data_IF_297743907335
#
_entry.id   IF_297743907335
#
_cell.length_a   1.000
_cell.length_b   1.000
_cell.length_c   1.000
_cell.angle_alpha   90.00
_cell.angle_beta   90.00
_cell.angle_gamma   90.00
#
_symmetry.space_group_name_H-M   'P 1'
#
loop_
_entity.id
_entity.type
_entity.pdbx_description
1 polymer ?
#
# COMPACT_ATOMS: atom_id res chain seq x y z
N UNK A 1 -32.35 54.30 -54.60
CA UNK A 1 -31.81 53.79 -56.00
C UNK A 1 -31.21 52.87 -56.07
N UNK A 2 -31.23 52.08 -57.33
CA UNK A 2 -32.65 51.80 -57.73
C UNK A 2 -32.64 50.55 -58.56
N UNK A 3 -33.65 49.30 -57.96
CA UNK A 3 -34.41 48.85 -59.55
C UNK A 3 -34.06 48.31 -60.49
N UNK A 4 -34.36 47.02 -60.81
CA UNK A 4 -35.33 46.61 -61.98
C UNK A 4 -34.83 45.13 -61.67
N UNK A 5 -35.49 43.91 -61.93
CA UNK A 5 -36.44 43.02 -62.69
C UNK A 5 -35.85 42.73 -64.62
N UNK A 6 -36.35 41.80 -65.24
CA UNK A 6 -37.37 40.67 -65.05
C UNK A 6 -37.13 39.39 -65.12
N UNK A 7 -37.23 38.29 -65.41
CA UNK A 7 -38.28 37.91 -65.98
C UNK A 7 -38.47 36.52 -66.55
N UNK A 8 -39.93 35.79 -65.26
CA UNK A 8 -40.61 34.70 -65.65
C UNK A 8 -40.30 33.10 -66.28
N UNK A 9 -41.12 31.97 -65.57
CA UNK A 9 -41.72 31.10 -66.42
C UNK A 9 -42.68 30.10 -65.23
N UNK A 10 -44.16 29.49 -66.12
CA UNK A 10 -44.84 29.17 -65.34
C UNK A 10 -45.38 27.86 -66.21
N UNK A 11 -45.44 27.06 -65.47
CA UNK A 11 -46.82 25.98 -66.01
C UNK A 11 -47.04 25.63 -64.13
N UNK A 12 -47.98 25.47 -63.99
CA UNK A 12 -49.24 24.97 -63.64
C UNK A 12 -49.09 23.30 -63.82
N UNK A 13 -49.61 22.78 -62.24
CA UNK A 13 -50.57 22.66 -61.71
C UNK A 13 -51.34 20.81 -62.18
N UNK A 14 -51.59 20.33 -60.86
CA UNK A 14 -52.15 19.08 -60.34
C UNK A 14 -52.23 18.84 -59.01
N UNK A 15 -53.33 19.19 -58.74
CA UNK A 15 -54.30 18.33 -57.44
C UNK A 15 -54.54 16.90 -56.88
N UNK A 16 -53.87 16.07 -56.36
CA UNK A 16 -54.83 15.00 -55.97
C UNK A 16 -54.98 15.10 -54.70
N UNK A 17 -55.80 15.51 -54.26
CA UNK A 17 -56.69 14.79 -53.08
C UNK A 17 -56.73 13.69 -52.41
N UNK A 18 -56.24 13.17 -51.40
CA UNK A 18 -56.79 12.03 -50.55
C UNK A 18 -56.89 12.42 -49.00
N UNK A 19 -58.31 12.17 -48.59
CA UNK A 19 -58.71 12.20 -47.20
C UNK A 19 -58.12 11.62 -46.32
N UNK A 20 -57.58 12.21 -44.98
CA UNK A 20 -56.98 11.22 -44.09
C UNK A 20 -58.16 11.19 -43.22
N UNK A 21 -58.50 10.11 -42.13
CA UNK A 21 -59.66 9.49 -41.45
C UNK A 21 -58.75 9.86 -40.73
N UNK A 22 -59.68 10.03 -39.19
CA UNK A 22 -59.79 10.47 -37.94
C UNK A 22 -59.43 9.68 -37.10
N UNK A 23 -57.90 9.39 -37.06
CA UNK A 23 -57.50 8.41 -36.17
C UNK A 23 -57.99 8.27 -34.86
N UNK A 24 -58.56 7.15 -34.36
CA UNK A 24 -59.63 6.77 -33.40
C UNK A 24 -58.09 6.33 -32.29
N UNK A 25 -58.14 7.71 -31.14
CA UNK A 25 -57.36 7.35 -30.39
C UNK A 25 -57.80 5.90 -28.80
N UNK A 26 -57.08 4.66 -29.35
CA UNK A 26 -57.46 3.87 -28.47
C UNK A 26 -56.50 3.85 -27.31
N UNK A 27 -56.83 3.97 -26.50
CA UNK A 27 -56.61 4.28 -25.07
C UNK A 27 -56.34 2.76 -24.31
N UNK A 28 -54.69 2.18 -24.53
CA UNK A 28 -54.35 1.44 -24.60
C UNK A 28 -54.19 1.37 -22.73
N UNK A 29 -55.15 0.66 -22.44
CA UNK A 29 -55.14 -0.04 -20.63
C UNK A 29 -54.19 -1.10 -20.75
N UNK A 30 -52.96 -0.95 -20.24
CA UNK A 30 -51.70 -1.56 -19.91
C UNK A 30 -52.32 -2.29 -18.46
N UNK A 31 -52.43 -3.70 -18.33
CA UNK A 31 -52.79 -4.27 -17.16
C UNK A 31 -52.04 -4.10 -16.13
N UNK A 32 -52.13 -3.46 -15.01
CA UNK A 32 -50.96 -2.81 -13.70
C UNK A 32 -50.72 -4.27 -13.10
N UNK A 33 -50.02 -4.89 -13.67
CA UNK A 33 -49.32 -6.15 -12.87
C UNK A 33 -48.60 -6.20 -12.17
N UNK A 34 -48.95 -5.97 -10.55
CA UNK A 34 -47.89 -5.94 -9.76
C UNK A 34 -47.40 -6.90 -9.17
N UNK A 35 -46.32 -7.65 -10.08
CA UNK A 35 -45.91 -8.45 -9.64
C UNK A 35 -44.53 -7.87 -8.91
N UNK A 36 -44.91 -7.92 -7.24
CA UNK A 36 -43.76 -7.56 -6.24
C UNK A 36 -42.91 -8.68 -5.94
N UNK A 37 -41.64 -7.53 -7.08
CA UNK A 37 -40.46 -8.73 -7.38
C UNK A 37 -39.88 -8.52 -5.91
N UNK A 38 -39.34 -9.47 -5.29
CA UNK A 38 -38.79 -10.03 -3.91
C UNK A 38 -37.72 -9.13 -3.91
N UNK A 39 -37.43 -8.37 -3.20
CA UNK A 39 -36.86 -7.14 -2.82
C UNK A 39 -35.20 -8.44 -2.57
N UNK A 40 -33.80 -8.32 -3.44
CA UNK A 40 -32.81 -9.09 -3.16
C UNK A 40 -32.57 -9.23 -1.78
N UNK A 41 -32.69 -10.53 -0.62
CA UNK A 41 -32.21 -10.47 0.47
C UNK A 41 -30.80 -10.17 0.58
N UNK A 42 -30.95 -8.78 1.64
CA UNK A 42 -29.97 -7.70 1.70
C UNK A 42 -28.54 -8.19 1.72
N UNK A 43 -28.05 -8.16 0.84
CA UNK A 43 -26.46 -7.80 1.02
C UNK A 43 -25.65 -7.73 1.89
N UNK A 44 -24.93 -8.62 2.47
CA UNK A 44 -24.99 -8.67 4.05
C UNK A 44 -23.55 -7.23 3.92
N UNK A 45 -23.61 -6.11 4.38
CA UNK A 45 -22.77 -4.93 4.30
C UNK A 45 -21.16 -5.41 5.07
N UNK A 46 -20.65 -5.34 4.56
CA UNK A 46 -18.98 -5.79 4.76
C UNK A 46 -18.62 -4.40 5.65
N UNK A 47 -18.40 -5.13 7.14
CA UNK A 47 -17.79 -4.22 7.81
C UNK A 47 -16.50 -4.25 8.05
N UNK A 48 -15.83 -2.71 8.57
CA UNK A 48 -14.32 -2.94 9.69
C UNK A 48 -14.13 -2.37 10.35
N UNK A 49 -13.81 -2.97 11.46
CA UNK A 49 -13.44 -2.19 13.00
C UNK A 49 -11.70 -2.12 13.17
N UNK A 50 -11.19 -1.12 13.96
CA UNK A 50 -9.78 -0.80 14.35
C UNK A 50 -10.03 -1.76 15.41
N UNK A 51 -8.54 -2.49 14.91
CA UNK A 51 -8.03 -3.23 16.35
C UNK A 51 -6.41 -2.70 16.45
N UNK A 52 -6.24 -2.84 17.72
CA UNK A 52 -4.82 -2.74 18.17
C UNK A 52 -3.44 -3.40 19.34
N UNK A 53 -2.38 -2.97 18.81
CA UNK A 53 -1.57 -4.01 19.50
C UNK A 53 -0.45 -3.30 19.64
N UNK A 54 0.75 -3.53 20.41
CA UNK A 54 1.53 -2.70 21.33
C UNK A 54 2.34 -3.61 22.26
N UNK A 55 4.03 -3.34 21.89
CA UNK A 55 4.73 -4.03 23.00
C UNK A 55 5.51 -2.71 23.41
N UNK A 56 5.52 -2.89 24.95
CA UNK A 56 6.67 -1.89 25.57
C UNK A 56 8.22 -2.56 26.07
N UNK A 57 9.55 -2.09 26.07
CA UNK A 57 10.83 -2.19 26.52
C UNK A 57 10.73 -4.11 26.40
N UNK A 58 10.25 -4.34 25.51
CA UNK A 58 10.78 -5.80 24.94
C UNK A 58 12.14 -5.92 24.34
N UNK A 59 12.63 -7.49 24.18
CA UNK A 59 13.88 -7.92 24.01
C UNK A 59 13.40 -8.74 22.33
N UNK A 60 14.37 -9.18 21.34
CA UNK A 60 13.90 -10.16 20.56
C UNK A 60 12.57 -10.45 20.04
N UNK A 61 11.77 -11.40 20.26
CA UNK A 61 10.58 -11.74 20.18
C UNK A 61 9.47 -11.13 21.07
N UNK A 62 8.60 -10.37 20.79
CA UNK A 62 7.31 -9.83 21.46
C UNK A 62 6.61 -10.50 20.96
N UNK A 63 5.28 -11.09 21.88
CA UNK A 63 3.77 -11.40 21.09
C UNK A 63 2.44 -10.64 22.06
N UNK A 64 2.40 -9.87 21.39
CA UNK A 64 1.34 -8.52 22.11
C UNK A 64 -0.20 -9.10 21.58
N UNK A 65 -0.89 -8.90 22.91
CA UNK A 65 -2.50 -9.39 22.48
C UNK A 65 -3.23 -8.11 21.99
N UNK A 66 -4.21 -8.59 20.47
CA UNK A 66 -4.49 -7.48 19.49
C UNK A 66 -5.80 -7.26 20.27
N UNK A 67 -6.89 -5.68 20.48
CA UNK A 67 -7.70 -5.51 21.17
C UNK A 67 -8.55 -4.80 20.01
N UNK A 68 -9.45 -5.21 19.45
CA UNK A 68 -10.01 -6.73 19.37
C UNK A 68 -9.41 -7.73 18.65
N UNK A 69 -9.57 -8.85 18.77
CA UNK A 69 -8.71 -9.73 18.47
C UNK A 69 -8.43 -9.65 16.37
N UNK A 70 -7.63 -10.11 15.79
CA UNK A 70 -7.40 -9.80 14.20
C UNK A 70 -8.71 -10.66 13.41
N UNK A 71 -8.89 -11.57 13.96
CA UNK A 71 -10.27 -12.86 12.59
C UNK A 71 -9.65 -13.35 12.08
N UNK A 72 -9.92 -13.04 10.64
CA UNK A 72 -9.62 -14.07 9.64
C UNK A 72 -8.89 -12.86 8.75
N UNK A 73 -9.34 -11.79 8.62
CA UNK A 73 -9.15 -10.76 7.39
C UNK A 73 -8.78 -9.63 8.18
N UNK A 74 -7.52 -9.10 8.44
CA UNK A 74 -6.89 -7.75 8.61
C UNK A 74 -6.04 -7.28 7.76
N UNK A 75 -6.05 -5.61 7.49
CA UNK A 75 -5.31 -4.54 6.78
C UNK A 75 -4.50 -3.78 7.66
N UNK A 76 -3.80 -3.86 7.92
CA UNK A 76 -2.09 -2.97 8.48
C UNK A 76 -2.42 -1.40 7.49
N UNK A 77 -3.15 -0.65 8.49
CA UNK A 77 -3.59 0.53 8.64
C UNK A 77 -1.93 1.22 8.80
N UNK A 78 -1.73 1.16 10.13
CA UNK A 78 -0.13 1.90 10.22
C UNK A 78 0.76 0.64 11.71
N UNK A 79 1.98 1.03 11.15
CA UNK A 79 3.12 0.62 12.48
C UNK A 79 4.18 1.39 12.99
N UNK A 80 4.95 0.92 14.03
CA UNK A 80 6.01 2.22 14.93
C UNK A 80 6.82 0.93 15.50
N UNK A 81 7.97 0.68 15.34
CA UNK A 81 8.88 0.06 16.15
C UNK A 81 10.25 1.23 16.49
N UNK A 82 10.43 1.35 17.20
CA UNK A 82 11.85 2.02 18.15
C UNK A 82 12.19 1.41 18.80
N UNK A 83 13.52 1.68 19.51
CA UNK A 83 14.94 0.54 19.39
C UNK A 83 15.86 1.82 20.51
N UNK A 84 16.18 0.88 21.78
CA UNK A 84 17.16 1.57 22.94
C UNK A 84 18.48 1.63 22.09
N UNK A 85 18.90 2.83 21.08
CA UNK A 85 20.37 3.10 20.32
C UNK A 85 20.62 2.50 19.43
N UNK A 86 21.85 2.38 18.85
CA UNK A 86 22.91 2.25 18.05
C UNK A 86 22.58 0.56 17.52
N UNK A 87 22.27 0.37 15.96
CA UNK A 87 21.76 -0.82 15.81
C UNK A 87 21.52 -1.69 14.44
N UNK A 88 22.57 -2.47 14.03
CA UNK A 88 22.02 -3.30 13.27
C UNK A 88 21.67 -4.52 12.95
N UNK A 89 20.49 -4.56 11.89
CA UNK A 89 19.34 -5.48 11.76
C UNK A 89 19.49 -6.85 11.35
N UNK A 90 19.66 -7.92 13.11
CA UNK A 90 19.21 -9.43 12.40
C UNK A 90 17.75 -9.53 11.52
N UNK A 91 16.86 -8.72 12.78
CA UNK A 91 15.37 -9.17 12.75
C UNK A 91 14.57 -7.73 12.61
N UNK A 92 13.09 -7.66 11.80
CA UNK A 92 12.25 -6.66 12.53
C UNK A 92 11.61 -7.13 11.60
N UNK A 93 10.37 -7.50 12.32
CA UNK A 93 9.13 -7.93 12.21
C UNK A 93 7.48 -7.35 12.74
N UNK A 94 6.37 -7.31 11.61
CA UNK A 94 5.20 -7.07 12.48
C UNK A 94 4.10 -8.04 11.66
N UNK A 95 4.01 -8.99 12.47
CA UNK A 95 2.94 -9.96 12.10
C UNK A 95 2.02 -9.98 12.67
N UNK A 96 0.28 -10.40 11.67
CA UNK A 96 -0.23 -10.27 12.18
C UNK A 96 -0.36 -12.24 12.64
N UNK A 97 -1.44 -12.33 13.83
CA UNK A 97 -1.61 -13.86 14.41
C UNK A 97 -2.26 -14.23 14.89
N UNK A 98 -3.56 -13.96 14.47
CA UNK A 98 -5.08 -14.11 14.92
C UNK A 98 -5.48 -13.17 16.03
N UNK A 99 -4.89 -13.41 17.73
CA UNK A 99 -5.39 -12.72 18.16
C UNK A 99 -3.92 -12.05 19.16
N UNK A 100 -2.97 -12.07 18.50
CA UNK A 100 -1.57 -11.96 18.94
C UNK A 100 -1.29 -11.04 17.79
N UNK A 101 -0.28 -9.79 17.95
CA UNK A 101 0.98 -9.68 16.91
C UNK A 101 2.10 -10.15 17.28
N UNK A 102 2.88 -10.59 16.44
CA UNK A 102 4.35 -11.01 16.83
C UNK A 102 5.02 -9.65 16.14
N UNK A 103 5.76 -8.72 17.35
CA UNK A 103 6.49 -7.49 16.88
C UNK A 103 7.80 -9.12 17.24
N UNK A 104 9.14 -8.08 16.71
CA UNK A 104 10.42 -8.39 16.76
C UNK A 104 11.20 -7.45 16.45
N UNK A 105 12.67 -7.36 17.32
CA UNK A 105 13.56 -6.98 16.79
C UNK A 105 14.81 -7.24 17.37
N UNK A 106 15.79 -7.61 16.19
CA UNK A 106 17.13 -8.25 17.24
C UNK A 106 18.40 -7.28 16.12
N UNK A 107 19.14 -7.20 17.00
CA UNK A 107 20.35 -7.39 16.56
C UNK A 107 21.59 -8.31 16.40
N UNK A 108 22.97 -8.40 16.50
CA UNK A 108 23.72 -9.32 16.80
C UNK A 108 23.41 -10.44 17.86
N UNK A 109 23.39 -9.78 19.12
CA UNK A 109 22.60 -10.77 20.11
C UNK A 109 21.44 -10.91 20.68
N UNK A 110 20.97 -9.96 20.49
CA UNK A 110 19.56 -9.64 21.21
C UNK A 110 18.55 -8.97 22.12
N UNK A 111 19.85 -8.51 23.19
CA UNK A 111 19.62 -8.07 24.08
C UNK A 111 18.91 -6.44 23.86
N UNK A 112 19.36 -5.79 23.15
CA UNK A 112 18.28 -4.36 22.97
C UNK A 112 17.00 -4.55 23.07
N UNK A 113 16.83 -3.43 23.86
CA UNK A 113 15.08 -3.12 23.82
C UNK A 113 14.41 -2.40 22.89
N UNK A 114 12.93 -2.70 22.39
CA UNK A 114 12.19 -2.10 21.53
C UNK A 114 10.70 -2.01 22.06
N UNK A 115 10.55 -0.86 21.45
CA UNK A 115 8.75 -0.57 21.49
C UNK A 115 8.41 -1.30 20.14
N UNK A 116 6.92 -1.15 20.18
CA UNK A 116 6.03 -1.14 19.00
C UNK A 116 5.12 -1.08 19.40
N UNK A 117 4.35 -0.74 18.42
CA UNK A 117 2.67 -0.47 17.77
C UNK A 117 2.09 -0.62 16.52
N UNK A 118 1.02 -1.56 16.28
CA UNK A 118 0.87 -1.09 14.68
C UNK A 118 -1.05 -1.61 15.17
N UNK A 119 -1.73 -1.06 14.42
CA UNK A 119 -2.91 -0.99 14.19
C UNK A 119 -3.57 -1.78 12.76
N UNK A 120 -4.65 -2.96 12.54
CA UNK A 120 -5.21 -3.15 11.85
C UNK A 120 -6.90 -2.62 11.71
N UNK A 121 -7.25 -2.24 10.41
CA UNK A 121 -8.86 -2.95 9.95
C UNK A 121 -8.57 -4.32 9.70
N UNK A 122 -9.89 -5.06 10.91
CA UNK A 122 -10.72 -5.97 10.92
C UNK A 122 -11.91 -6.03 10.31
N UNK A 123 -11.64 -6.85 9.22
CA UNK A 123 -12.63 -6.69 8.08
C UNK A 123 -13.19 -8.06 7.94
N UNK A 124 -14.96 -8.02 7.64
CA UNK A 124 -15.81 -9.08 7.93
C UNK A 124 -16.01 -10.06 6.76
N UNK A 125 -15.16 -9.93 5.81
CA UNK A 125 -15.05 -10.51 4.61
C UNK A 125 -13.51 -10.47 3.45
N UNK A 126 -13.23 -11.63 2.80
CA UNK A 126 -12.04 -11.18 1.73
C UNK A 126 -11.50 -12.54 2.24
N UNK A 127 -9.91 -12.42 1.87
CA UNK A 127 -8.73 -13.36 1.93
C UNK A 127 -7.87 -13.01 2.22
N UNK A 128 -7.43 -13.72 3.29
CA UNK A 128 -6.02 -13.34 3.85
C UNK A 128 -5.07 -14.28 3.40
N UNK A 129 -3.44 -13.96 2.70
CA UNK A 129 -2.61 -15.13 2.35
C UNK A 129 -1.13 -14.67 3.13
N UNK A 130 -0.34 -15.77 3.35
CA UNK A 130 0.65 -15.11 3.39
C UNK A 130 1.82 -15.61 2.36
N UNK A 131 3.09 -15.53 2.14
CA UNK A 131 4.29 -15.67 1.59
C UNK A 131 5.68 -15.45 2.19
N UNK A 132 6.84 -16.98 1.81
CA UNK A 132 7.73 -16.30 2.56
C UNK A 132 8.37 -17.18 1.58
N UNK A 133 10.22 -16.71 1.42
CA UNK A 133 11.03 -17.28 0.64
C UNK A 133 12.83 -16.81 1.50
N UNK A 134 13.80 -17.67 0.78
CA UNK A 134 15.12 -17.12 1.25
C UNK A 134 15.30 -15.88 -0.07
N UNK A 135 15.81 -14.85 0.03
CA UNK A 135 16.30 -13.89 -0.56
C UNK A 135 17.15 -12.76 -0.22
N UNK A 136 17.81 -12.22 -1.27
CA UNK A 136 19.14 -11.46 -1.72
C UNK A 136 18.84 -10.41 -2.00
N UNK A 137 18.97 -8.80 -1.40
CA UNK A 137 18.38 -7.55 -2.03
C UNK A 137 17.29 -7.24 -2.34
N UNK A 138 17.11 -7.37 -3.48
CA UNK A 138 15.62 -7.14 -4.04
C UNK A 138 15.24 -8.69 -4.90
N UNK A 139 13.74 -8.81 -4.45
CA UNK A 139 12.83 -9.85 -5.49
C UNK A 139 11.54 -9.58 -5.18
N UNK A 140 10.95 -10.47 -6.20
CA UNK A 140 9.17 -10.75 -6.47
C UNK A 140 9.13 -11.93 -6.25
N UNK A 141 8.04 -12.21 -4.84
CA UNK A 141 7.23 -12.99 -4.19
C UNK A 141 5.97 -13.33 -5.21
N UNK A 142 5.71 -14.54 -5.58
CA UNK A 142 4.52 -14.47 -6.95
C UNK A 142 3.76 -15.01 -5.12
N UNK A 143 1.85 -13.98 -5.40
CA UNK A 143 0.91 -14.54 -4.58
C UNK A 143 -0.16 -15.26 -5.06
N UNK A 144 -0.79 -15.75 -4.63
CA UNK A 144 -2.54 -15.94 -5.24
C UNK A 144 -3.35 -14.78 -5.66
N UNK A 145 -3.53 -14.68 -6.72
CA UNK A 145 -4.54 -13.82 -7.43
C UNK A 145 -5.86 -13.83 -6.74
N UNK A 146 -6.07 -12.40 -6.35
CA UNK A 146 -7.78 -12.24 -6.16
C UNK A 146 -8.57 -12.55 -6.74
N UNK A 147 -9.91 -12.60 -5.86
CA UNK A 147 -11.42 -12.83 -6.08
C UNK A 147 -11.63 -11.53 -6.86
N UNK A 148 -12.18 -11.57 -7.95
CA UNK A 148 -12.89 -10.08 -8.83
C UNK A 148 -13.50 -9.43 -8.20
N UNK A 149 -13.65 -7.91 -7.77
CA UNK A 149 -13.53 -6.76 -7.40
C UNK A 149 -13.17 -6.60 -5.53
N UNK A 150 -12.01 -7.45 -5.71
CA UNK A 150 -10.99 -7.15 -4.47
C UNK A 150 -10.39 -6.44 -4.68
N UNK A 151 -9.70 -5.71 -3.61
CA UNK A 151 -7.96 -4.78 -3.47
C UNK A 151 -7.03 -5.53 -2.66
N UNK A 152 -5.87 -5.75 -3.46
CA UNK A 152 -5.01 -5.96 -2.22
C UNK A 152 -4.45 -5.02 -1.26
N UNK A 153 -4.11 -5.66 0.27
CA UNK A 153 -3.19 -5.19 1.23
C UNK A 153 -2.70 -5.62 2.14
N UNK A 154 -1.86 -4.90 2.63
CA UNK A 154 -0.74 -5.80 3.60
C UNK A 154 -1.45 -5.90 4.69
N UNK A 155 -1.06 -7.11 5.64
CA UNK A 155 -1.36 -7.82 6.52
C UNK A 155 -0.28 -7.65 7.56
N UNK A 156 1.07 -7.84 7.27
CA UNK A 156 2.15 -7.77 7.85
C UNK A 156 3.53 -8.18 7.30
N UNK A 157 4.77 -8.27 7.76
CA UNK A 157 6.12 -8.89 7.65
C UNK A 157 7.19 -9.16 8.15
N UNK A 158 7.91 -9.62 8.05
CA UNK A 158 9.04 -9.98 8.96
C UNK A 158 10.46 -10.14 7.99
N UNK A 159 11.43 -9.89 7.84
CA UNK A 159 12.39 -9.77 7.22
C UNK A 159 13.45 -10.44 8.67
N UNK A 160 14.33 -11.24 8.29
CA UNK A 160 15.12 -12.13 9.45
C UNK A 160 16.34 -12.77 8.70
N UNK A 161 17.40 -11.85 8.63
CA UNK A 161 18.78 -12.84 8.48
C UNK A 161 19.18 -13.50 9.20
N UNK A 162 20.69 -14.60 9.18
CA UNK A 162 20.98 -15.74 9.67
C UNK A 162 21.64 -14.87 11.04
N UNK A 163 21.57 -15.68 12.15
CA UNK A 163 22.42 -15.17 13.16
C UNK A 163 23.77 -15.07 13.28
N UNK A 164 24.13 -13.92 13.66
CA UNK A 164 25.86 -13.04 13.77
C UNK A 164 25.92 -12.81 11.87
N UNK A 165 25.32 -12.29 11.79
CA UNK A 165 24.90 -11.78 10.15
C UNK A 165 24.28 -10.81 9.88
N UNK A 166 23.69 -9.64 11.20
CA UNK A 166 23.10 -8.46 10.70
C UNK A 166 24.20 -7.51 10.12
N UNK A 167 24.13 -6.29 9.83
CA UNK A 167 24.45 -5.65 9.50
C UNK A 167 23.52 -3.55 9.00
N UNK A 168 24.32 -2.89 8.92
CA UNK A 168 23.30 -1.42 8.95
C UNK A 168 22.37 -1.58 7.22
N UNK A 169 21.10 -1.22 7.66
CA UNK A 169 19.98 -0.86 6.44
C UNK A 169 19.69 0.07 5.46
N UNK A 170 20.51 0.09 3.91
CA UNK A 170 20.35 0.97 3.57
C UNK A 170 19.42 1.05 2.64
N UNK A 171 18.32 -0.09 2.51
CA UNK A 171 16.97 0.01 2.09
C UNK A 171 16.16 -1.06 2.67
N UNK A 172 14.89 -0.95 2.99
CA UNK A 172 13.93 -1.85 3.32
C UNK A 172 12.40 -1.59 3.11
N UNK A 173 11.49 -2.49 2.21
CA UNK A 173 10.26 -2.14 1.76
C UNK A 173 9.69 -3.19 1.80
N UNK A 174 8.39 -3.39 1.26
CA UNK A 174 7.53 -4.83 1.01
C UNK A 174 6.22 -3.92 -0.02
N UNK A 175 6.26 -4.14 -1.19
CA UNK A 175 4.89 -3.57 -2.16
C UNK A 175 4.07 -4.85 -2.62
N UNK A 176 2.95 -4.19 -2.75
CA UNK A 176 2.23 -5.05 -3.15
C UNK A 176 1.39 -4.54 -5.28
N UNK A 177 1.97 -5.67 -5.28
CA UNK A 177 1.38 -5.71 -7.06
C UNK A 177 0.51 -6.51 -7.30
N UNK A 178 -0.55 -6.19 -7.50
CA UNK A 178 -1.75 -6.90 -7.93
C UNK A 178 -2.30 -6.54 -8.83
N UNK A 179 -1.53 -6.02 -10.24
CA UNK A 179 -1.75 -6.60 -12.01
C UNK A 179 -0.71 -7.43 -12.34
N UNK A 180 0.10 -7.71 -11.38
CA UNK A 180 1.37 -8.77 -11.49
C UNK A 180 0.93 -9.85 -10.69
N UNK A 181 0.54 -9.95 -9.58
CA UNK A 181 0.19 -10.88 -8.21
C UNK A 181 0.75 -11.13 -7.67
N UNK A 182 2.04 -10.11 -7.39
CA UNK A 182 3.38 -9.88 -6.95
C UNK A 182 3.45 -9.12 -5.35
N UNK A 183 3.92 -9.74 -4.66
CA UNK A 183 5.21 -8.92 -3.67
C UNK A 183 6.51 -8.78 -3.86
N UNK A 184 6.71 -7.33 -4.46
CA UNK A 184 8.21 -6.94 -4.55
C UNK A 184 8.64 -6.40 -2.90
N UNK A 185 9.85 -7.36 -2.96
CA UNK A 185 10.71 -6.82 -1.43
C UNK A 185 11.83 -6.35 -1.63
N UNK A 186 12.19 -5.59 -0.69
CA UNK A 186 13.85 -5.32 -0.54
C UNK A 186 14.30 -5.27 0.57
N UNK A 187 15.26 -6.23 1.06
CA UNK A 187 16.61 -5.86 2.24
C UNK A 187 17.95 -5.70 1.47
N UNK A 188 18.34 -4.22 1.80
CA UNK A 188 19.81 -4.21 0.95
C UNK A 188 20.42 -3.67 2.32
N UNK A 189 21.85 -4.19 2.29
CA UNK A 189 22.61 -3.18 3.54
C UNK A 189 23.97 -2.70 2.13
N UNK A 190 24.63 -2.03 3.14
CA UNK A 190 25.89 -1.64 2.42
C UNK A 190 26.92 -2.34 2.29
N UNK A 191 26.12 -3.45 2.13
CA UNK A 191 27.42 -5.00 1.50
C UNK A 191 29.11 -4.84 2.75
N UNK A 192 29.47 -4.11 3.20
CA UNK A 192 30.75 -4.05 3.61
C UNK A 192 31.69 -2.67 3.10
N UNK A 193 30.83 -2.02 2.41
CA UNK A 193 31.31 -0.93 1.66
C UNK A 193 31.47 0.45 2.57
N UNK A 194 32.26 1.20 2.25
CA UNK A 194 31.66 2.57 3.50
C UNK A 194 31.41 3.14 2.30
N UNK A 195 30.16 4.43 2.27
CA UNK A 195 29.59 5.20 0.69
C UNK A 195 28.95 6.28 1.43
N UNK A 196 29.73 6.89 2.40
CA UNK A 196 29.64 8.02 3.20
C UNK A 196 29.77 9.21 2.43
N UNK A 197 30.77 8.95 1.32
CA UNK A 197 31.38 10.31 0.84
C UNK A 197 30.82 10.38 -0.26
N UNK A 198 29.94 9.33 -1.21
CA UNK A 198 29.42 8.92 -2.64
C UNK A 198 28.49 10.17 -3.12
N UNK A 199 27.77 10.86 -2.16
CA UNK A 199 26.84 11.86 -2.59
C UNK A 199 27.59 13.19 -3.13
N UNK A 200 28.68 13.02 -2.99
CA UNK A 200 29.52 14.64 -3.32
C UNK A 200 30.44 14.22 -4.58
N UNK A 201 30.31 12.62 -4.77
CA UNK A 201 30.65 11.84 -6.40
C UNK A 201 30.35 12.31 -7.65
N UNK A 202 28.89 11.39 -7.07
CA UNK A 202 27.58 10.87 -8.04
C UNK A 202 26.30 11.18 -8.32
N UNK A 203 26.43 12.55 -7.16
CA UNK A 203 24.81 12.99 -7.33
C UNK A 203 23.64 12.38 -6.63
N UNK A 204 23.06 12.61 -5.34
CA UNK A 204 21.80 11.93 -5.02
C UNK A 204 20.82 11.24 -6.06
N UNK A 205 20.49 11.72 -6.94
CA UNK A 205 19.23 11.30 -8.08
C UNK A 205 19.60 10.39 -8.63
N UNK A 206 20.79 10.30 -9.07
CA UNK A 206 21.48 9.16 -9.86
C UNK A 206 21.42 7.73 -8.82
N UNK A 207 21.71 7.81 -7.48
CA UNK A 207 21.63 6.86 -6.75
C UNK A 207 19.88 6.10 -6.10
N UNK A 208 19.61 7.55 -6.06
CA UNK A 208 17.69 7.36 -6.34
C UNK A 208 17.18 6.61 -7.20
N UNK A 209 17.52 6.73 -8.55
CA UNK A 209 17.13 5.63 -9.44
C UNK A 209 17.22 4.47 -9.24
N UNK A 210 18.49 4.07 -8.80
CA UNK A 210 18.57 2.69 -8.49
C UNK A 210 18.37 2.18 -6.95
N UNK A 211 17.63 3.40 -6.47
CA UNK A 211 17.52 2.39 -4.57
C UNK A 211 16.33 2.64 -4.81
N UNK A 212 15.19 3.82 -5.69
CA UNK A 212 14.23 4.07 -5.30
C UNK A 212 13.42 4.52 -6.74
N UNK A 213 13.22 3.79 -7.88
CA UNK A 213 12.33 4.43 -8.70
C UNK A 213 11.22 4.91 -8.74
N UNK A 214 11.04 5.97 -9.37
CA UNK A 214 9.89 7.26 -9.21
C UNK A 214 8.82 6.03 -9.12
N UNK A 215 7.43 7.06 -8.41
CA UNK A 215 6.25 5.96 -8.22
C UNK A 215 5.61 5.74 -9.59
N UNK A 216 5.71 6.81 -10.28
CA UNK A 216 5.15 6.42 -11.64
C UNK A 216 5.73 5.23 -12.48
N UNK A 217 7.22 5.01 -12.05
CA UNK A 217 7.96 4.52 -13.10
C UNK A 217 7.92 3.08 -12.64
N UNK A 218 6.93 2.52 -12.13
CA UNK A 218 6.27 1.14 -11.57
C UNK A 218 6.31 0.23 -12.55
N UNK A 219 5.80 0.80 -14.52
CA UNK A 219 5.27 0.32 -15.06
C UNK A 219 6.91 -0.46 -16.24
N UNK A 220 7.38 -1.53 -16.04
CA UNK A 220 8.83 -1.71 -17.06
C UNK A 220 9.40 -1.07 -16.93
N UNK A 221 10.13 -1.83 -15.86
CA UNK A 221 11.72 -1.48 -15.51
C UNK A 221 12.32 -2.85 -14.62
N UNK A 222 13.00 -3.81 -15.06
CA UNK A 222 14.16 -4.31 -14.19
C UNK A 222 15.32 -3.70 -14.56
N UNK A 223 15.63 -3.01 -13.71
CA UNK A 223 16.45 -2.33 -13.57
C UNK A 223 17.41 -3.23 -13.04
N UNK A 224 18.61 -3.36 -14.07
CA UNK A 224 19.38 -3.84 -13.80
C UNK A 224 20.44 -4.10 -12.49
N UNK A 225 20.65 -4.50 -11.69
CA UNK A 225 21.28 -4.64 -10.71
C UNK A 225 22.67 -4.68 -11.20
N UNK A 226 23.83 -3.40 -10.71
CA UNK A 226 25.31 -3.60 -11.10
C UNK A 226 25.63 -4.96 -11.08
N UNK A 227 26.88 -5.04 -11.76
CA UNK A 227 27.62 -6.84 -12.30
C UNK A 227 27.66 -7.27 -10.15
N UNK A 228 27.48 -8.47 -10.32
CA UNK A 228 27.87 -8.74 -9.07
C UNK A 228 29.40 -8.61 -8.36
N UNK A 229 29.79 -7.70 -7.56
CA UNK A 229 31.04 -7.64 -6.64
C UNK A 229 31.13 -8.97 -5.84
N UNK A 230 32.36 -9.63 -5.66
CA UNK A 230 32.63 -10.44 -4.57
C UNK A 230 32.35 -10.05 -3.02
N UNK A 231 31.07 -11.06 -2.83
CA UNK A 231 30.04 -10.79 -1.64
C UNK A 231 28.63 -9.87 -1.71
N UNK A 232 28.32 -10.22 -3.08
CA UNK A 232 26.96 -9.92 -3.34
C UNK A 232 25.67 -10.21 -2.45
N UNK A 233 24.37 -9.18 -2.32
CA UNK A 233 23.88 -8.91 -1.18
C UNK A 233 23.34 -9.93 -0.11
N UNK A 234 23.66 -9.64 1.04
CA UNK A 234 23.50 -10.77 2.16
C UNK A 234 22.25 -11.72 2.40
N UNK A 235 22.03 -12.93 2.44
CA UNK A 235 20.63 -13.49 2.66
C UNK A 235 19.88 -13.44 3.63
N UNK A 236 18.56 -13.30 3.72
CA UNK A 236 18.08 -13.08 4.24
C UNK A 236 16.25 -13.97 3.85
N UNK A 237 15.86 -14.11 5.21
CA UNK A 237 14.45 -15.19 5.39
C UNK A 237 13.31 -14.05 4.98
N UNK A 238 12.45 -13.96 4.52
CA UNK A 238 11.12 -12.88 4.56
C UNK A 238 9.68 -13.52 4.11
N UNK A 239 9.07 -12.72 5.06
CA UNK A 239 7.38 -13.07 5.36
C UNK A 239 6.88 -11.95 5.08
N UNK A 240 6.02 -11.73 4.12
CA UNK A 240 5.01 -11.15 4.36
C UNK A 240 3.19 -11.86 4.17
N UNK A 241 2.51 -11.44 4.92
CA UNK A 241 1.27 -11.57 4.87
C UNK A 241 0.10 -10.13 4.16
N UNK A 242 -0.84 -10.68 3.15
CA UNK A 242 -1.22 -9.85 2.85
C UNK A 242 -3.37 -10.14 2.56
N UNK A 243 -3.88 -9.52 2.56
CA UNK A 243 -5.68 -9.69 2.11
C UNK A 243 -6.00 -8.74 1.09
N UNK A 244 -6.77 -9.83 0.29
CA UNK A 244 -7.83 -9.43 -0.98
C UNK A 244 -9.11 -9.14 0.10
N UNK A 245 -9.26 -7.53 0.03
CA UNK A 245 -10.63 -6.95 0.46
C UNK A 245 -11.42 -6.80 -0.20
N UNK A 246 -12.42 -6.65 0.06
CA UNK A 246 -13.93 -5.85 -0.91
C UNK A 246 -13.55 -5.01 -1.35
N UNK A 247 -13.74 -4.23 -2.70
CA UNK A 247 -14.00 -2.73 -3.24
C UNK A 247 -15.01 -2.11 -2.61
N UNK A 248 -16.08 -2.56 -2.11
CA UNK A 248 -17.38 -2.04 -1.22
C UNK A 248 -16.94 -1.70 -0.04
N UNK A 249 -16.07 -1.52 0.06
CA UNK A 249 -15.50 -0.87 1.71
C UNK A 249 -14.24 -0.09 1.32
N UNK A 250 -13.58 0.05 -0.04
CA UNK A 250 -12.65 1.19 -0.48
C UNK A 250 -13.41 2.03 -0.55
N UNK A 251 -12.88 3.39 -0.63
CA UNK A 251 -12.97 4.61 -1.16
C UNK A 251 -12.37 5.38 -2.40
N UNK A 252 -11.13 4.88 -2.05
CA UNK A 252 -10.02 5.45 -3.18
C UNK A 252 -8.99 4.39 -2.85
N UNK A 253 -8.45 3.97 -4.01
CA UNK A 253 -7.94 2.93 -4.69
C UNK A 253 -5.95 3.10 -4.94
N UNK A 254 -6.10 4.25 -4.55
CA UNK A 254 -4.21 4.40 -5.69
C UNK A 254 -3.68 5.84 -4.43
N UNK A 255 -4.14 5.71 -3.16
CA UNK A 255 -3.02 6.47 -2.60
C UNK A 255 -1.69 6.26 -2.38
N UNK A 256 -1.11 7.18 -2.46
CA UNK A 256 0.53 7.25 -2.74
C UNK A 256 1.40 8.47 -2.38
N UNK A 257 2.19 8.15 -1.77
CA UNK A 257 3.29 9.41 -1.09
C UNK A 257 4.33 9.34 -1.17
N UNK A 258 5.32 10.06 -0.83
CA UNK A 258 7.19 10.19 -0.82
C UNK A 258 7.90 11.14 0.20
N UNK A 259 8.59 10.72 0.54
CA UNK A 259 9.47 12.49 1.10
C UNK A 259 10.56 11.84 1.55
N UNK A 260 12.02 12.87 2.00
CA UNK A 260 13.09 12.57 1.93
C UNK A 260 13.30 13.05 3.72
N UNK A 261 12.32 13.18 4.43
CA UNK A 261 12.20 14.10 6.46
C UNK A 261 11.44 12.38 7.06
N UNK A 262 11.79 12.37 8.00
CA UNK A 262 10.67 11.17 9.48
C UNK A 262 9.79 11.61 9.68
N UNK A 263 9.92 13.21 10.07
CA UNK A 263 8.92 13.61 10.67
C UNK A 263 8.08 15.09 10.39
N UNK A 264 7.12 15.41 11.05
CA UNK A 264 6.01 16.33 10.29
C UNK A 264 6.22 16.66 9.03
N UNK A 265 4.93 15.59 8.51
CA UNK A 265 4.59 15.63 7.19
C UNK A 265 3.36 16.34 6.92
N UNK A 266 3.62 17.86 7.40
CA UNK A 266 2.45 18.78 7.45
C UNK A 266 1.30 18.79 6.60
N UNK A 267 1.39 18.12 5.29
CA UNK A 267 0.54 18.42 4.22
C UNK A 267 -0.06 17.12 3.46
N UNK A 268 0.40 15.88 4.73
CA UNK A 268 0.00 14.12 4.08
C UNK A 268 -1.11 13.82 4.90
N UNK A 269 -2.09 14.12 4.74
CA UNK A 269 -3.64 13.87 5.84
C UNK A 269 -4.37 12.97 5.15
N UNK A 270 -4.44 12.47 4.60
CA UNK A 270 -5.55 10.93 4.38
C UNK A 270 -6.97 11.52 4.94
N UNK A 271 -8.19 11.87 4.20
CA UNK A 271 -9.37 11.84 4.67
C UNK A 271 -10.49 11.04 5.45
N UNK A 272 -9.76 10.31 5.74
CA UNK A 272 -10.12 8.51 6.36
C UNK A 272 -9.35 7.55 6.56
N UNK A 273 -9.67 6.39 7.98
CA UNK A 273 -8.70 5.37 8.11
C UNK A 273 -8.51 4.57 6.96
N UNK A 274 -6.94 4.21 6.58
CA UNK A 274 -6.27 3.48 5.71
C UNK A 274 -5.98 2.14 5.93
N UNK A 275 -5.51 1.57 4.93
CA UNK A 275 -5.09 0.49 4.75
C UNK A 275 -3.73 0.31 3.95
N UNK A 276 -2.63 -0.06 4.15
CA UNK A 276 -1.27 0.19 3.47
C UNK A 276 -1.48 -1.00 2.43
N UNK A 277 -0.70 -0.61 0.92
CA UNK A 277 -0.91 -1.66 0.19
C UNK A 277 1.00 -1.72 -0.34
N UNK A 278 1.58 -0.98 0.28
CA UNK A 278 3.13 -0.73 0.58
C UNK A 278 4.00 -0.13 1.19
N UNK A 279 5.49 -0.10 1.18
CA UNK A 279 5.83 1.04 2.24
C UNK A 279 7.59 0.74 1.70
N UNK A 280 7.86 1.89 1.31
CA UNK A 280 9.85 1.45 1.34
C UNK A 280 10.31 2.52 1.87
N UNK A 281 11.56 2.45 2.12
CA UNK A 281 12.49 3.59 3.12
C UNK A 281 13.67 3.20 2.55
N UNK A 282 14.79 3.91 2.25
CA UNK A 282 16.23 4.00 1.90
C UNK A 282 17.02 5.36 2.97
N UNK A 283 18.24 5.13 3.04
CA UNK A 283 19.30 6.75 3.02
C UNK A 283 20.05 6.16 2.45
N UNK A 284 21.01 7.90 1.89
CA UNK A 284 21.20 7.98 0.89
C UNK A 284 22.94 7.41 1.14
N UNK A 285 23.47 7.81 2.05
CA UNK A 285 24.81 8.03 2.63
C UNK A 285 24.88 6.39 3.27
N UNK A 286 26.16 6.29 4.30
CA UNK A 286 26.21 4.67 4.37
C UNK A 286 26.41 4.74 6.23
N UNK A 287 26.68 4.29 6.80
CA UNK A 287 26.88 3.46 8.65
C UNK A 287 25.51 4.13 9.46
N UNK A 288 24.00 3.58 8.93
CA UNK A 288 23.21 3.65 9.43
C UNK A 288 22.38 3.05 10.14
N UNK A 289 22.49 3.73 11.66
CA UNK A 289 21.95 2.61 12.91
C UNK A 289 20.29 2.90 12.47
N UNK A 290 19.67 1.81 13.00
CA UNK A 290 18.32 2.73 13.09
C UNK A 290 17.56 2.53 14.23
N UNK A 291 17.52 3.81 14.99
CA UNK A 291 16.58 4.08 16.20
C UNK A 291 14.77 4.07 16.50
N UNK A 292 14.40 4.47 14.79
CA UNK A 292 12.64 3.74 14.68
C UNK A 292 12.38 3.92 13.27
N UNK A 293 11.57 2.84 12.96
CA UNK A 293 10.99 2.11 11.77
C UNK A 293 9.67 2.02 11.84
N UNK A 294 9.04 2.91 10.93
CA UNK A 294 7.49 3.18 11.23
C UNK A 294 6.79 3.93 9.99
N UNK A 295 5.13 3.44 9.60
CA UNK A 295 4.63 4.40 9.06
C UNK A 295 3.48 4.40 9.39
N UNK A 296 3.13 5.66 9.91
CA UNK A 296 1.92 6.45 11.12
C UNK A 296 1.13 6.95 10.30
N UNK A 297 -0.42 6.27 10.02
CA UNK A 297 -1.37 6.97 9.29
C UNK A 297 -2.91 7.49 10.17
N UNK A 298 -2.87 8.03 11.01
CA UNK A 298 -4.00 8.02 11.71
C UNK A 298 -4.40 9.41 12.05
N UNK A 299 -5.25 9.97 12.42
CA UNK A 299 -5.82 11.55 12.24
C UNK A 299 -5.20 11.95 14.06
N UNK A 300 -4.09 12.22 14.06
CA UNK A 300 -3.28 12.85 15.29
C UNK A 300 -2.21 13.49 14.84
N UNK A 301 -0.98 12.52 14.00
CA UNK A 301 0.25 12.37 13.81
C UNK A 301 0.40 11.54 12.15
N UNK A 302 1.10 12.13 11.17
CA UNK A 302 1.37 11.70 9.76
C UNK A 302 2.73 11.42 10.05
N UNK A 303 3.02 10.51 10.96
CA UNK A 303 4.98 10.21 10.40
C UNK A 303 5.44 9.26 9.66
N UNK A 304 6.79 9.15 9.31
CA UNK A 304 7.21 7.91 8.62
C UNK A 304 8.31 8.03 9.21
N UNK A 305 8.97 7.26 9.99
CA UNK A 305 9.89 7.44 10.91
C UNK A 305 10.98 6.05 9.87
N UNK A 306 12.11 6.59 9.47
CA UNK A 306 13.47 5.83 9.34
C UNK A 306 14.30 6.52 9.71
N UNK A 307 15.27 6.19 10.76
CA UNK A 307 16.22 7.04 11.19
C UNK A 307 16.84 6.32 12.77
N UNK A 308 18.10 7.42 12.85
CA UNK A 308 19.39 7.11 13.91
C UNK A 308 18.52 7.66 14.84
N UNK A 309 19.69 8.06 16.17
CA UNK A 309 19.83 8.74 17.05
C UNK A 309 19.98 10.42 17.01
N UNK A 310 20.41 11.07 16.14
CA UNK A 310 20.94 12.41 16.00
C UNK A 310 20.18 13.24 15.21
N UNK A 311 19.88 12.30 14.08
CA UNK A 311 18.77 13.16 13.24
C UNK A 311 19.10 13.82 11.74
N UNK A 312 20.54 13.56 11.44
CA UNK A 312 21.09 14.41 10.50
C UNK A 312 21.09 13.60 8.94
N UNK A 313 20.77 12.20 9.19
CA UNK A 313 20.68 11.28 8.17
C UNK A 313 20.03 11.70 6.97
N UNK A 314 20.14 11.92 5.52
CA UNK A 314 19.37 11.99 4.10
C UNK A 314 18.71 10.55 4.10
N UNK A 315 17.81 10.26 4.34
CA UNK A 315 16.78 9.59 3.75
C UNK A 315 15.87 9.77 2.90
N UNK A 316 15.57 8.67 2.05
CA UNK A 316 13.98 8.31 0.89
C UNK A 316 13.07 7.42 1.53
N UNK A 317 11.52 8.03 1.32
CA UNK A 317 10.21 7.23 1.64
C UNK A 317 9.26 7.34 0.84
N UNK A 318 8.25 6.15 1.09
CA UNK A 318 7.69 5.95 -0.25
C UNK A 318 6.68 5.07 1.13
N UNK A 319 5.13 5.40 0.37
CA UNK A 319 4.08 4.71 0.89
C UNK A 319 2.88 4.65 0.00
N UNK A 320 2.36 3.47 -0.53
CA UNK A 320 1.13 3.00 -1.04
C UNK A 320 0.01 2.49 -0.59
N UNK A 321 -0.77 3.06 -0.32
CA UNK A 321 -2.65 2.66 1.06
C UNK A 321 -3.92 3.09 -0.07
N UNK A 322 -4.49 2.00 0.54
CA UNK A 322 -6.19 2.44 -0.33
C UNK A 322 -7.03 3.52 1.34
N UNK A 323 -8.03 4.21 1.04
CA UNK A 323 -8.76 4.97 2.12
C UNK A 323 -9.88 4.02 2.49
N UNK A 324 -10.22 3.44 3.23
CA UNK A 324 -11.48 2.94 3.14
C UNK A 324 -12.69 3.74 3.86
N UNK A 325 -13.86 3.39 3.21
CA UNK A 325 -15.03 3.83 3.73
C UNK A 325 -15.50 3.70 5.25
N UNK A 326 -15.34 5.11 6.18
CA UNK A 326 -15.85 5.23 7.47
C UNK A 326 -16.70 3.72 8.13
N UNK A 327 -16.10 2.76 8.53
CA UNK A 327 -16.49 1.73 9.20
C UNK A 327 -17.66 2.13 10.19
N UNK A 328 -18.61 1.54 10.19
CA UNK A 328 -19.48 1.14 10.86
C UNK A 328 -19.54 0.92 12.40
N UNK A 329 -18.61 2.42 13.14
CA UNK A 329 -18.18 2.10 14.44
C UNK A 329 -19.61 1.35 15.69
N UNK A 330 -19.73 0.48 15.86
CA UNK A 330 -20.79 -0.39 17.14
C UNK A 330 -19.96 -1.14 17.53
#
# INVERSE_FOLDING_TARGET
MTTKLIRHSVFALMLVGLGLPPAMAQQLQIPLQRNFKVLPKSIPTVTWKRATASTQRATGIAQSAVRPALGTVAALQDFELKFDGDHKIRRISVLAKNRFAQFAFNDADGEDFFWGTANWAVISAGHSGSVSAQARGRVELRIRPGPPNHTLVLSGFEFRRADRSDANVRALGVWLDASKNVVQVWLIDDMGFDLRNIGEMVGWSALGGLILPPLGSIIGGAASAPAASPGGPRPYKVTVQYAWIPNSIVWLNNGATSGTRAYNQDNWHPEGPVALQGFRFAFGNSDHYLGAFGVTLGAKYYNVQFRDGDYDDPMQWSAQYVVLRKGNRR
#
